data_IF_522034717645
#
_entry.id   IF_522034717645
#
_cell.length_a   1.000
_cell.length_b   1.000
_cell.length_c   1.000
_cell.angle_alpha   90.00
_cell.angle_beta   90.00
_cell.angle_gamma   90.00
#
_symmetry.space_group_name_H-M   'P 1'
#
loop_
_entity.id
_entity.type
_entity.pdbx_description
1 polymer ?
#
# COMPACT_ATOMS: atom_id res chain seq x y z
N UNK A 1 18.67 -0.69 -11.99
CA UNK A 1 18.49 0.10 -12.93
C UNK A 1 17.07 1.22 -12.45
N UNK A 2 17.57 2.26 -11.80
CA UNK A 2 16.70 2.95 -10.98
C UNK A 2 15.80 3.91 -12.32
N UNK A 3 14.27 3.86 -12.38
CA UNK A 3 13.40 4.36 -13.31
C UNK A 3 13.71 5.90 -13.25
N UNK A 4 14.44 6.74 -14.02
CA UNK A 4 14.37 8.33 -13.98
C UNK A 4 12.82 8.76 -13.85
N UNK A 5 13.37 9.81 -12.96
CA UNK A 5 12.45 10.44 -12.55
C UNK A 5 11.19 10.61 -13.45
N UNK A 6 11.42 11.13 -14.69
CA UNK A 6 10.50 11.65 -16.07
C UNK A 6 9.80 10.23 -16.28
N UNK A 7 10.28 9.22 -16.29
CA UNK A 7 9.85 7.70 -16.58
C UNK A 7 8.43 7.72 -15.01
N UNK A 8 8.81 7.81 -14.25
CA UNK A 8 7.42 7.97 -12.72
C UNK A 8 7.11 8.76 -12.61
N UNK A 9 7.09 10.03 -13.54
CA UNK A 9 6.34 10.83 -14.03
C UNK A 9 5.30 10.46 -14.91
N UNK A 10 5.94 10.00 -15.53
CA UNK A 10 4.84 9.35 -17.00
C UNK A 10 3.97 8.62 -16.51
N UNK A 11 4.38 7.93 -15.66
CA UNK A 11 3.47 6.33 -15.39
C UNK A 11 2.55 6.74 -14.47
N UNK A 12 3.21 7.79 -13.61
CA UNK A 12 1.91 8.41 -12.59
C UNK A 12 0.61 9.04 -13.81
N UNK A 13 0.81 10.07 -14.64
CA UNK A 13 0.33 10.24 -15.61
C UNK A 13 -0.55 9.76 -16.54
N UNK A 14 0.21 8.37 -16.62
CA UNK A 14 -0.93 7.66 -17.33
C UNK A 14 -1.77 6.38 -15.89
N UNK A 15 -1.30 6.16 -15.21
CA UNK A 15 -2.01 5.44 -14.32
C UNK A 15 -3.36 6.66 -13.60
N UNK A 16 -3.15 7.43 -13.65
CA UNK A 16 -4.27 8.60 -13.28
C UNK A 16 -5.33 9.02 -14.36
N UNK A 17 -4.81 9.00 -15.21
CA UNK A 17 -5.95 8.90 -16.76
C UNK A 17 -6.47 7.77 -17.07
N UNK A 18 -6.21 6.17 -16.39
CA UNK A 18 -6.68 5.21 -16.56
C UNK A 18 -8.00 5.46 -15.44
N UNK A 19 -7.20 5.84 -14.46
CA UNK A 19 -8.06 5.81 -13.29
C UNK A 19 -9.33 6.43 -12.84
N UNK A 20 -9.02 7.65 -13.56
CA UNK A 20 -10.25 8.87 -13.81
C UNK A 20 -11.16 8.34 -14.77
N UNK A 21 -10.64 7.47 -15.86
CA UNK A 21 -11.61 6.77 -17.02
C UNK A 21 -12.81 5.40 -16.21
N UNK A 22 -11.84 4.52 -15.32
CA UNK A 22 -12.74 3.81 -14.60
C UNK A 22 -13.07 4.15 -13.33
N UNK A 23 -13.50 5.20 -12.87
CA UNK A 23 -13.57 5.61 -10.98
C UNK A 23 -13.51 6.83 -10.88
N UNK A 24 -14.28 7.96 -10.81
CA UNK A 24 -14.14 9.16 -10.09
C UNK A 24 -13.59 8.84 -8.78
N UNK A 25 -12.55 8.91 -8.88
CA UNK A 25 -12.21 8.47 -6.76
C UNK A 25 -11.57 9.64 -6.71
N UNK A 26 -11.51 10.06 -5.75
CA UNK A 26 -10.27 11.68 -5.22
C UNK A 26 -8.95 10.79 -5.85
N UNK A 27 -8.09 12.24 -6.53
CA UNK A 27 -6.20 11.32 -7.00
C UNK A 27 -5.78 11.74 -6.42
N UNK A 28 -5.96 12.05 -4.50
CA UNK A 28 -5.35 12.34 -3.58
C UNK A 28 -4.93 11.25 -3.46
N UNK A 29 -3.53 11.12 -2.72
CA UNK A 29 -2.58 9.87 -2.67
C UNK A 29 -2.10 8.99 -3.23
N UNK A 30 -2.61 9.10 -4.23
CA UNK A 30 -1.83 8.26 -5.66
C UNK A 30 -0.48 8.15 -6.11
N UNK A 31 0.22 8.98 -5.51
CA UNK A 31 1.55 9.38 -5.68
C UNK A 31 2.17 8.74 -4.65
N UNK A 32 2.34 9.14 -3.63
CA UNK A 32 2.67 8.66 -2.71
C UNK A 32 2.17 6.90 -2.50
N UNK A 33 1.13 6.56 -2.99
CA UNK A 33 1.28 4.96 -2.93
C UNK A 33 1.96 4.62 -4.12
N UNK A 34 2.02 4.83 -5.11
CA UNK A 34 2.88 4.55 -6.16
C UNK A 34 4.56 4.80 -6.19
N UNK A 35 4.69 5.95 -5.75
CA UNK A 35 6.40 6.18 -4.82
C UNK A 35 6.67 4.84 -3.91
N UNK A 36 6.00 4.66 -3.14
CA UNK A 36 5.87 3.10 -2.17
C UNK A 36 5.85 1.94 -2.55
N UNK A 37 5.22 1.66 -3.25
CA UNK A 37 4.72 0.43 -4.40
C UNK A 37 6.49 0.20 -5.02
N UNK A 38 6.71 1.20 -5.92
CA UNK A 38 8.17 1.17 -6.50
C UNK A 38 9.57 1.31 -5.35
N UNK A 39 9.32 1.70 -4.13
CA UNK A 39 10.09 1.28 -2.60
C UNK A 39 10.32 0.26 -2.70
N UNK A 40 8.91 -0.77 -2.48
CA UNK A 40 9.17 -2.49 -2.25
C UNK A 40 9.91 -2.59 -3.44
N UNK A 41 10.07 -1.94 -4.50
CA UNK A 41 10.43 -3.11 -5.97
C UNK A 41 8.93 -3.97 -7.06
N UNK A 42 8.51 -3.23 -6.68
CA UNK A 42 7.37 -3.58 -7.62
C UNK A 42 7.33 -2.71 -8.73
N UNK A 43 7.43 -3.42 -10.12
CA UNK A 43 7.35 -2.84 -11.53
C UNK A 43 5.70 -2.81 -11.87
N UNK A 44 5.51 -1.28 -11.82
CA UNK A 44 4.30 -1.06 -11.87
C UNK A 44 3.36 -0.84 -13.41
N UNK A 45 2.60 -1.63 -13.49
CA UNK A 45 2.30 -1.79 -14.96
C UNK A 45 1.07 -1.28 -15.45
N UNK A 46 0.90 -0.68 -16.65
CA UNK A 46 -0.74 -0.33 -16.81
C UNK A 46 -2.00 -0.86 -16.35
N UNK A 47 -1.60 -2.61 -16.74
CA UNK A 47 -2.55 -3.59 -16.01
C UNK A 47 -2.85 -3.45 -14.63
N UNK A 48 -2.07 -3.15 -13.69
CA UNK A 48 -2.14 -2.79 -12.20
C UNK A 48 -2.91 -1.69 -11.77
N UNK A 49 -3.34 -0.73 -12.78
CA UNK A 49 -3.98 0.67 -12.69
C UNK A 49 -5.46 0.19 -12.00
N UNK A 50 -6.04 -0.91 -12.62
CA UNK A 50 -6.95 -1.69 -11.97
C UNK A 50 -7.26 -2.02 -10.30
N UNK A 51 -6.28 -3.02 -10.26
CA UNK A 51 -5.90 -3.32 -8.69
C UNK A 51 -5.48 -2.48 -7.56
N UNK A 52 -4.70 -1.29 -8.18
CA UNK A 52 -4.85 -0.41 -7.35
C UNK A 52 -5.80 0.86 -6.98
N UNK A 53 -6.62 0.94 -7.84
CA UNK A 53 -8.07 2.01 -7.75
C UNK A 53 -8.79 1.03 -6.95
N UNK A 54 -9.29 -0.24 -7.23
CA UNK A 54 -9.74 -1.46 -6.33
C UNK A 54 -9.61 -1.29 -4.74
N UNK A 55 -8.49 -1.52 -5.01
CA UNK A 55 -7.47 -1.58 -3.06
C UNK A 55 -7.78 -0.16 -2.45
N UNK A 56 -7.42 0.64 -3.13
CA UNK A 56 -7.34 2.16 -2.82
C UNK A 56 -9.02 2.55 -2.25
N UNK A 57 -10.60 1.52 -3.20
CA UNK A 57 -11.50 2.14 -2.77
C UNK A 57 -12.07 1.08 -1.68
N UNK A 58 -11.38 -0.01 -1.57
CA UNK A 58 -11.98 -0.84 -0.77
C UNK A 58 -11.62 -0.82 0.76
N UNK A 59 -10.16 -0.10 1.15
CA UNK A 59 -9.46 0.18 2.06
C UNK A 59 -10.62 1.45 2.39
N UNK A 60 -10.83 2.34 1.73
CA UNK A 60 -11.38 4.00 1.57
C UNK A 60 -12.80 3.42 2.62
N UNK A 61 -13.31 2.28 2.12
CA UNK A 61 -14.75 1.97 2.45
C UNK A 61 -14.57 1.26 3.97
N UNK A 62 -13.50 0.40 4.10
CA UNK A 62 -13.18 -0.43 5.32
C UNK A 62 -12.44 1.13 6.60
N UNK A 63 -11.89 2.22 6.48
CA UNK A 63 -11.68 3.06 7.41
C UNK A 63 -12.98 3.38 7.45
N UNK A 64 -13.76 4.56 6.85
CA UNK A 64 -14.96 4.95 6.29
C UNK A 64 -16.00 4.40 8.02
N UNK A 65 -16.18 2.62 7.24
CA UNK A 65 -17.07 1.75 8.10
C UNK A 65 -16.10 1.67 9.45
N UNK A 66 -15.19 1.68 9.56
CA UNK A 66 -14.48 1.20 10.69
C UNK A 66 -14.69 2.57 11.77
N UNK A 67 -14.42 3.75 11.68
CA UNK A 67 -14.22 5.13 12.17
C UNK A 67 -15.38 5.47 12.28
N UNK A 68 -16.28 5.08 11.57
CA UNK A 68 -17.70 5.88 11.19
C UNK A 68 -17.67 7.64 10.96
N UNK A 69 -16.62 7.62 10.12
CA UNK A 69 -16.69 9.16 9.07
C UNK A 69 -16.57 9.22 8.42
N UNK A 70 -16.80 10.31 7.21
CA UNK A 70 -17.28 10.80 6.05
C UNK A 70 -16.57 10.26 4.85
N UNK A 71 -15.17 11.07 5.45
CA UNK A 71 -14.32 11.38 4.30
C UNK A 71 -12.65 11.21 5.23
N UNK A 72 -11.93 10.78 5.15
CA UNK A 72 -10.50 10.70 5.10
C UNK A 72 -9.87 11.49 5.85
N UNK A 73 -9.10 12.22 7.01
CA UNK A 73 -8.37 12.84 7.66
C UNK A 73 -6.76 13.41 7.03
N UNK A 74 -6.13 13.99 6.97
CA UNK A 74 -4.93 14.40 6.82
C UNK A 74 -4.19 13.32 7.37
N UNK A 75 -4.46 13.55 8.54
CA UNK A 75 -3.70 12.54 9.87
C UNK A 75 -3.90 11.56 9.50
N UNK A 76 -4.57 10.75 8.87
CA UNK A 76 -4.61 9.22 8.11
C UNK A 76 -4.02 8.88 7.06
N UNK A 77 -3.34 9.73 6.65
CA UNK A 77 -3.49 9.56 4.97
C UNK A 77 -1.65 8.55 4.69
N UNK A 78 -1.05 8.45 5.84
CA UNK A 78 -0.04 7.55 5.84
C UNK A 78 -0.96 6.36 5.96
N UNK A 79 -1.10 6.32 7.33
CA UNK A 79 -2.25 4.65 7.39
C UNK A 79 -2.64 4.41 6.34
N UNK A 80 -3.66 5.30 5.54
CA UNK A 80 -4.35 4.98 4.29
C UNK A 80 -3.20 4.51 3.17
N UNK A 81 -2.13 4.75 3.09
CA UNK A 81 -1.56 4.30 1.78
C UNK A 81 -0.79 3.32 2.16
N UNK A 82 -0.39 2.96 3.35
CA UNK A 82 0.22 1.74 4.45
C UNK A 82 -0.72 0.40 3.92
N UNK A 83 -2.50 1.03 4.50
CA UNK A 83 -2.88 -0.04 4.09
C UNK A 83 -3.18 -0.50 2.87
N UNK A 84 -3.00 0.92 1.80
CA UNK A 84 -3.74 0.70 0.18
C UNK A 84 -2.08 -0.31 -0.53
N UNK A 85 -1.74 0.01 0.02
CA UNK A 85 0.02 -0.75 -0.60
C UNK A 85 -0.34 -2.35 0.22
N UNK A 86 -0.63 -2.14 1.42
CA UNK A 86 -1.12 -4.03 1.72
C UNK A 86 -1.76 -4.71 0.75
N UNK A 87 -2.92 -4.01 1.00
CA UNK A 87 -4.35 -4.91 -0.34
C UNK A 87 -3.70 -4.76 -2.16
N UNK A 88 -2.46 -4.32 -2.05
CA UNK A 88 -1.97 -4.25 -3.28
C UNK A 88 -0.90 -5.56 -3.36
N UNK A 89 -0.21 -5.32 -2.31
CA UNK A 89 0.75 -6.65 -2.47
C UNK A 89 0.33 -7.88 -1.99
N UNK A 90 -1.18 -7.85 -1.64
CA UNK A 90 -1.27 -9.26 -1.00
C UNK A 90 -2.72 -9.66 -2.23
N UNK A 91 -2.97 -8.49 -3.56
CA UNK A 91 -3.48 -9.48 -4.44
C UNK A 91 -2.24 -9.79 -5.45
N UNK A 92 -1.11 -9.01 -5.70
CA UNK A 92 -0.32 -9.26 -6.15
C UNK A 92 0.64 -10.61 -5.87
N UNK A 93 0.78 -10.90 -4.52
CA UNK A 93 0.98 -12.66 -4.02
C UNK A 93 -0.19 -13.55 -3.67
N UNK A 94 -1.26 -13.22 -3.92
CA UNK A 94 -2.52 -14.30 -4.36
C UNK A 94 -2.66 -14.60 -5.67
N UNK A 95 -2.18 -13.92 -6.37
CA UNK A 95 -2.56 -14.26 -7.81
C UNK A 95 -1.03 -15.16 -8.30
N UNK A 96 -0.06 -14.85 -7.67
CA UNK A 96 0.78 -15.86 -7.88
C UNK A 96 1.59 -15.11 -8.59
N UNK A 97 1.89 -13.68 -9.02
CA UNK A 97 2.30 -12.99 -9.73
C UNK A 97 3.58 -12.06 -9.11
N UNK A 98 3.21 -12.44 -7.29
CA UNK A 98 4.64 -11.82 -6.94
C UNK A 98 6.11 -12.51 -6.89
N UNK A 99 6.78 -11.79 -7.73
CA UNK A 99 8.41 -12.38 -8.14
C UNK A 99 9.08 -11.97 -6.47
N UNK A 100 9.04 -12.89 -5.76
CA UNK A 100 9.78 -13.30 -4.66
C UNK A 100 11.57 -12.15 -4.52
N UNK A 101 11.75 -12.84 -5.89
CA UNK A 101 13.48 -12.54 -6.18
C UNK A 101 13.52 -10.81 -6.18
N UNK A 102 12.42 -9.85 -7.11
CA UNK A 102 12.19 -8.37 -7.27
C UNK A 102 12.19 -7.54 -6.32
N UNK A 103 11.67 -7.97 -4.68
CA UNK A 103 11.05 -7.41 -3.75
C UNK A 103 12.50 -7.51 -3.09
N UNK A 104 12.87 -5.94 -2.96
CA UNK A 104 14.34 -5.52 -2.26
C UNK A 104 14.11 -5.50 -0.87
N UNK A 105 13.64 -7.30 -0.23
CA UNK A 105 13.88 -7.61 0.97
C UNK A 105 15.14 -7.20 1.76
N UNK A 106 16.49 -7.31 1.13
CA UNK A 106 17.63 -6.94 1.50
C UNK A 106 17.45 -5.45 1.98
N UNK A 107 16.69 -4.45 1.71
CA UNK A 107 16.96 -3.07 2.24
C UNK A 107 16.23 -3.02 3.22
N UNK A 108 15.13 -3.61 3.40
CA UNK A 108 13.88 -3.15 4.43
C UNK A 108 13.93 -3.76 5.64
N UNK A 109 14.56 -5.03 6.05
CA UNK A 109 14.59 -6.08 6.64
C UNK A 109 15.76 -5.68 7.94
N UNK A 110 16.47 -4.85 8.58
CA UNK A 110 17.45 -5.14 9.23
C UNK A 110 16.70 -4.32 10.36
N UNK A 111 16.22 -3.20 9.76
CA UNK A 111 15.50 -1.96 10.38
C UNK A 111 14.77 -0.70 9.66
N UNK A 112 13.26 -1.78 9.83
CA UNK A 112 12.19 -1.01 9.50
C UNK A 112 11.51 -0.14 10.47
N UNK A 113 12.41 0.69 11.99
CA UNK A 113 11.60 1.11 12.62
C UNK A 113 10.67 2.08 12.21
N UNK A 114 9.36 1.81 12.25
CA UNK A 114 7.86 2.47 11.65
C UNK A 114 7.38 2.79 12.84
N UNK A 115 8.50 3.92 13.88
CA UNK A 115 7.98 5.03 15.02
C UNK A 115 7.76 4.27 16.01
N UNK A 116 7.07 3.27 16.17
CA UNK A 116 6.18 2.21 17.69
C UNK A 116 6.02 0.81 17.09
N UNK A 117 6.90 0.49 15.97
CA UNK A 117 6.60 -0.91 15.61
C UNK A 117 8.03 -1.59 14.53
N UNK A 118 9.08 -2.10 15.51
CA UNK A 118 10.10 -2.82 15.13
C UNK A 118 9.36 -4.07 14.82
N UNK A 119 9.67 -4.05 13.62
CA UNK A 119 9.28 -5.77 13.25
C UNK A 119 10.96 -6.65 12.80
N UNK A 120 11.44 -7.35 13.96
CA UNK A 120 12.48 -7.94 13.90
C UNK A 120 12.12 -9.44 13.01
N UNK A 121 12.88 -9.08 11.82
CA UNK A 121 12.68 -10.46 11.01
C UNK A 121 13.96 -11.18 11.71
N UNK A 122 13.25 -12.78 12.42
CA UNK A 122 14.58 -13.75 12.24
C UNK A 122 14.74 -14.38 11.26
N UNK A 123 16.48 -14.38 11.29
CA UNK A 123 16.82 -14.46 9.49
C UNK A 123 16.61 -16.09 9.65
N UNK A 124 15.76 -16.95 10.52
CA UNK A 124 15.65 -18.63 10.38
C UNK A 124 13.90 -18.41 9.76
N UNK A 125 13.55 -17.64 9.19
CA UNK A 125 12.21 -17.48 8.44
C UNK A 125 12.41 -17.53 7.10
N UNK A 126 11.98 -18.53 5.94
CA UNK A 126 11.82 -18.49 4.62
C UNK A 126 11.36 -17.11 4.43
N UNK A 127 11.66 -16.72 3.15
CA UNK A 127 11.62 -15.39 2.24
C UNK A 127 10.08 -15.24 2.49
N UNK A 128 9.59 -16.12 2.33
CA UNK A 128 7.58 -16.18 2.05
C UNK A 128 7.14 -15.58 3.10
N UNK A 129 7.53 -16.50 4.00
CA UNK A 129 6.68 -15.96 5.41
C UNK A 129 7.44 -14.60 6.03
N UNK A 130 8.08 -14.25 5.41
CA UNK A 130 8.29 -12.59 5.62
C UNK A 130 7.71 -11.98 4.75
N UNK A 131 7.39 -11.98 3.79
CA UNK A 131 6.38 -11.26 2.84
C UNK A 131 4.87 -11.03 3.53
N UNK A 132 4.35 -12.39 3.60
CA UNK A 132 3.35 -12.45 4.62
C UNK A 132 3.05 -11.71 5.74
N UNK A 133 4.47 -11.64 6.81
CA UNK A 133 4.41 -11.07 7.74
C UNK A 133 4.21 -9.23 7.28
N UNK A 134 5.11 -8.91 6.31
CA UNK A 134 4.94 -7.40 6.23
C UNK A 134 3.75 -7.24 5.46
N UNK A 135 3.30 -7.67 4.78
CA UNK A 135 1.86 -7.49 4.34
C UNK A 135 1.28 -8.06 5.44
N UNK A 136 0.90 -8.57 6.22
CA UNK A 136 -0.07 -8.30 7.49
C UNK A 136 0.47 -6.92 8.09
N UNK A 137 1.84 -6.72 8.47
CA UNK A 137 1.83 -5.41 9.27
C UNK A 137 1.49 -3.85 8.57
N UNK A 138 1.06 -4.53 7.41
CA UNK A 138 0.82 -3.50 6.36
C UNK A 138 -1.01 -3.59 6.37
N UNK A 139 -1.44 -4.34 6.37
CA UNK A 139 -3.15 -4.79 6.36
C UNK A 139 -3.55 -4.07 7.62
N UNK A 140 -2.73 -4.72 8.77
CA UNK A 140 -3.57 -4.61 10.17
C UNK A 140 -3.06 -3.41 10.77
N UNK A 141 -3.39 -2.50 10.20
CA UNK A 141 -3.29 -1.23 10.70
C UNK A 141 -4.80 -0.77 12.12
N UNK A 142 -5.32 -1.33 12.14
CA UNK A 142 -6.46 -1.26 12.89
C UNK A 142 -6.31 -0.74 14.03
N UNK A 143 -5.68 -1.39 14.91
CA UNK A 143 -5.47 -0.85 15.68
C UNK A 143 -5.00 0.67 16.13
N UNK A 144 -4.37 1.11 15.01
CA UNK A 144 -3.51 2.73 14.90
C UNK A 144 -5.04 3.40 14.67
N UNK A 145 -6.11 2.84 14.31
CA UNK A 145 -7.58 3.41 13.94
C UNK A 145 -8.16 3.90 14.89
N UNK A 146 -8.25 3.16 15.76
CA UNK A 146 -8.51 3.36 17.01
C UNK A 146 -8.98 4.41 17.60
N UNK A 147 -7.99 5.98 17.61
CA UNK A 147 -7.85 6.74 17.79
C UNK A 147 -8.81 7.82 17.38
N UNK A 148 -9.45 7.35 15.56
CA UNK A 148 -9.57 7.96 15.30
C UNK A 148 -11.36 7.75 14.91
N UNK A 149 -11.80 6.72 16.11
CA UNK A 149 -13.42 6.21 15.72
C UNK A 149 -14.23 6.96 16.56
N UNK A 150 -15.53 7.55 15.70
CA UNK A 150 -16.40 8.67 16.28
C UNK A 150 -17.22 7.28 17.00
N UNK A 151 -17.75 6.92 17.91
CA UNK A 151 -18.40 6.62 18.78
C UNK A 151 -20.26 6.55 18.38
N UNK A 152 -20.81 6.24 17.95
CA UNK A 152 -22.11 5.84 17.76
C UNK A 152 -22.60 5.24 18.76
N UNK A 153 -23.73 5.48 19.80
CA UNK A 153 -24.59 5.54 20.34
C UNK A 153 -26.21 5.22 19.85
#
# INVERSE_FOLDING_TARGET
MALSKAEIDSLIALVKDQVERFTPIDTNYLDLIILRLIGFGLKITKDDAFTIAFAKQSVKNDILSFCNIKNITEEMSELFVDMVCGEVLYGEYSSGRLNLKELNLDGAISSMSMGDTSVSYDTSKSDEAKVIDLIGALRNKRSKLICYRKINW
#
